data_IF_666348769839
#
_entry.id   IF_666348769839
#
_cell.length_a   1.000
_cell.length_b   1.000
_cell.length_c   1.000
_cell.angle_alpha   90.00
_cell.angle_beta   90.00
_cell.angle_gamma   90.00
#
_symmetry.space_group_name_H-M   'P 1'
#
loop_
_entity.id
_entity.type
_entity.pdbx_description
1 polymer ?
#
# COMPACT_ATOMS: atom_id res chain seq x y z
N UNK A 1 9.38 15.97 5.60
CA UNK A 1 8.21 16.37 5.15
C UNK A 1 7.17 16.67 6.38
N UNK A 2 7.02 18.03 6.50
CA UNK A 2 5.35 18.44 7.17
C UNK A 2 4.34 17.99 7.07
N UNK A 3 3.75 17.34 7.97
CA UNK A 3 2.52 17.27 7.87
C UNK A 3 2.18 15.62 7.13
N UNK A 4 2.73 15.07 7.06
CA UNK A 4 2.84 13.52 5.87
C UNK A 4 3.13 12.56 7.59
N UNK A 5 2.97 11.70 7.18
CA UNK A 5 3.28 9.98 7.91
C UNK A 5 3.85 9.05 7.48
N UNK A 6 4.75 8.29 8.28
CA UNK A 6 5.44 6.69 7.51
C UNK A 6 4.96 6.23 8.12
N UNK A 7 4.37 5.12 7.84
CA UNK A 7 4.36 3.83 8.40
C UNK A 7 4.95 2.52 8.29
N UNK A 8 5.40 1.80 9.22
CA UNK A 8 6.11 0.33 9.54
C UNK A 8 7.26 0.31 8.12
N UNK A 9 8.06 1.16 9.20
CA UNK A 9 9.71 1.26 8.33
C UNK A 9 10.42 -0.29 8.00
N UNK A 10 11.07 -0.41 7.34
CA UNK A 10 11.80 -2.04 7.38
C UNK A 10 12.73 -1.22 6.57
N UNK A 11 14.32 -2.03 7.16
CA UNK A 11 15.22 -1.32 7.41
C UNK A 11 16.44 -2.26 6.29
N UNK A 12 17.35 -1.99 5.80
CA UNK A 12 18.54 -2.78 4.96
C UNK A 12 19.60 -2.26 5.11
N UNK A 13 20.77 -2.87 5.42
CA UNK A 13 21.96 -1.83 5.24
C UNK A 13 22.99 -2.52 4.72
N UNK A 14 23.50 -2.55 3.53
CA UNK A 14 24.56 -3.03 3.01
C UNK A 14 25.95 -3.09 3.76
N UNK A 15 26.85 -3.83 3.18
CA UNK A 15 28.13 -4.33 4.12
C UNK A 15 29.10 -2.83 3.90
N UNK A 16 28.44 -1.99 2.44
CA UNK A 16 29.30 -0.49 2.87
C UNK A 16 29.21 0.27 4.17
N UNK A 17 27.89 0.04 4.36
CA UNK A 17 27.16 0.77 5.45
C UNK A 17 25.96 1.66 4.94
N UNK A 18 26.08 1.64 4.14
CA UNK A 18 24.66 2.35 2.46
C UNK A 18 23.44 2.08 2.80
N UNK A 19 22.41 2.22 3.53
CA UNK A 19 21.00 1.39 3.87
C UNK A 19 19.89 2.23 3.37
N UNK A 20 18.91 2.08 3.35
CA UNK A 20 17.52 2.16 2.93
C UNK A 20 16.31 1.54 4.23
N UNK A 21 15.80 2.87 4.49
CA UNK A 21 14.42 2.49 4.85
C UNK A 21 13.51 2.70 4.49
N UNK A 22 12.75 1.54 4.21
CA UNK A 22 11.41 1.37 2.75
C UNK A 22 9.92 1.79 4.39
N UNK A 23 8.84 2.49 3.83
CA UNK A 23 8.19 3.28 4.05
C UNK A 23 6.59 2.78 3.35
N UNK A 24 5.53 3.11 4.09
CA UNK A 24 4.07 3.70 3.29
C UNK A 24 4.01 4.77 4.23
N UNK A 25 4.42 5.91 2.76
CA UNK A 25 3.78 7.50 3.16
C UNK A 25 2.32 7.64 2.99
N UNK A 26 1.78 8.30 4.02
CA UNK A 26 0.39 8.95 3.68
C UNK A 26 0.48 10.32 4.21
N UNK A 27 0.06 10.73 4.01
CA UNK A 27 -0.62 12.46 4.50
C UNK A 27 -2.03 12.99 3.85
N UNK A 28 -2.04 14.05 3.65
CA UNK A 28 -3.52 14.98 3.47
C UNK A 28 -3.47 15.26 2.27
N UNK A 29 -2.79 15.03 1.46
CA UNK A 29 -2.20 14.64 -0.08
C UNK A 29 -1.45 14.00 -0.68
N UNK A 30 -1.74 12.79 0.02
CA UNK A 30 -0.91 11.68 -0.47
C UNK A 30 -1.58 10.84 0.21
N UNK A 31 -2.23 9.41 -1.14
CA UNK A 31 -3.22 8.18 -0.71
C UNK A 31 -1.12 7.28 -0.35
N UNK A 32 -1.87 6.31 0.25
CA UNK A 32 -0.87 5.26 1.02
C UNK A 32 0.45 4.80 -0.10
N UNK A 33 1.06 5.26 -0.11
CA UNK A 33 2.25 5.20 -1.54
C UNK A 33 3.80 4.12 -0.76
N UNK A 34 4.20 3.61 -1.63
CA UNK A 34 5.22 2.91 -1.78
C UNK A 34 6.25 4.49 -1.73
N UNK A 35 7.48 4.16 -0.45
CA UNK A 35 8.55 5.34 -0.55
C UNK A 35 9.41 4.71 0.19
N UNK A 36 10.93 5.07 0.18
CA UNK A 36 11.94 4.89 0.64
C UNK A 36 12.78 6.33 1.85
N UNK A 37 13.67 5.79 2.71
CA UNK A 37 14.74 7.08 2.51
C UNK A 37 16.47 6.40 2.45
N UNK A 38 16.96 7.01 2.36
CA UNK A 38 18.69 6.59 2.26
C UNK A 38 18.80 6.87 3.70
N UNK A 39 19.77 6.03 4.35
CA UNK A 39 20.53 6.22 5.53
C UNK A 39 21.68 5.60 5.71
N UNK A 40 22.90 6.57 6.13
CA UNK A 40 24.14 6.00 6.65
C UNK A 40 24.54 6.43 8.03
N UNK A 41 25.88 5.94 8.43
CA UNK A 41 26.32 6.44 9.61
C UNK A 41 26.99 8.06 9.94
N UNK A 42 27.23 8.32 8.94
CA UNK A 42 27.95 9.70 8.35
C UNK A 42 26.90 10.71 8.36
N UNK A 43 25.65 10.47 7.76
CA UNK A 43 25.01 11.64 7.01
C UNK A 43 23.40 11.83 7.73
N UNK A 44 22.98 10.11 8.27
CA UNK A 44 22.03 9.85 9.13
C UNK A 44 20.47 9.30 7.71
N UNK A 45 19.25 9.64 8.17
CA UNK A 45 18.47 9.49 6.97
C UNK A 45 18.09 10.72 6.33
N UNK A 46 18.26 10.32 5.15
CA UNK A 46 17.86 11.12 4.16
C UNK A 46 16.54 11.44 3.78
N UNK A 47 16.34 12.31 2.84
CA UNK A 47 15.20 12.72 2.16
C UNK A 47 14.21 11.20 2.06
N UNK A 48 12.50 11.77 2.29
CA UNK A 48 11.83 10.47 1.62
C UNK A 48 12.04 10.29 0.64
N UNK A 49 11.86 9.63 -0.63
CA UNK A 49 11.43 9.80 -1.75
C UNK A 49 10.47 8.62 -2.03
N UNK A 50 9.21 9.18 -2.90
CA UNK A 50 8.60 8.27 -3.60
C UNK A 50 8.54 7.14 -4.78
N UNK A 51 8.79 6.04 -4.59
CA UNK A 51 9.10 4.81 -5.55
C UNK A 51 7.42 4.68 -5.82
N UNK A 52 6.27 4.95 -5.95
CA UNK A 52 5.06 4.65 -6.45
C UNK A 52 4.30 5.53 -5.24
N UNK A 53 3.46 6.04 -6.07
CA UNK A 53 2.32 7.13 -5.80
C UNK A 53 1.13 6.34 -5.70
N UNK A 54 0.49 5.90 -4.19
CA UNK A 54 -0.81 5.76 -4.22
C UNK A 54 -1.83 6.40 -4.93
N UNK A 55 -2.74 5.09 -5.80
CA UNK A 55 -3.43 5.72 -6.63
C UNK A 55 -5.23 6.43 -6.13
N UNK A 56 -5.43 5.73 -4.99
CA UNK A 56 -6.82 5.67 -4.51
C UNK A 56 -6.89 5.79 -2.99
N UNK A 57 -7.70 6.22 -1.74
CA UNK A 57 -8.30 6.12 -0.30
C UNK A 57 -8.16 4.77 -0.06
N UNK A 58 -7.63 4.34 1.34
CA UNK A 58 -8.05 2.83 1.88
C UNK A 58 -9.01 2.73 2.21
N UNK A 59 -9.27 1.27 1.02
CA UNK A 59 -10.70 0.72 1.34
C UNK A 59 -10.81 -0.68 2.03
N UNK A 60 -10.15 -1.04 3.05
CA UNK A 60 -9.82 -2.01 3.72
C UNK A 60 -10.64 -2.73 4.64
N UNK A 61 -11.00 -3.71 5.05
CA UNK A 61 -11.84 -4.17 6.34
C UNK A 61 -12.13 -3.78 7.37
N UNK A 62 -10.68 -3.69 7.82
CA UNK A 62 -10.56 -2.81 9.11
C UNK A 62 -11.35 -1.39 9.56
N UNK A 63 -11.65 -0.48 8.33
CA UNK A 63 -12.18 0.67 8.74
C UNK A 63 -13.55 0.77 8.20
N UNK A 64 -14.73 -0.62 8.23
CA UNK A 64 -15.82 -0.40 8.43
C UNK A 64 -16.36 -1.60 9.40
N UNK A 65 -17.40 -0.69 10.15
CA UNK A 65 -17.59 -1.40 11.85
C UNK A 65 -18.58 -2.80 11.97
N UNK A 66 -19.07 -3.05 11.05
CA UNK A 66 -19.99 -4.24 10.07
C UNK A 66 -19.05 -5.61 9.98
N UNK A 67 -17.84 -5.25 9.61
CA UNK A 67 -16.97 -6.42 9.23
C UNK A 67 -15.72 -6.50 11.11
N UNK A 68 -15.99 -5.75 11.81
CA UNK A 68 -15.45 -5.63 13.20
C UNK A 68 -15.95 -6.82 14.24
N UNK A 69 -15.00 -7.50 15.30
CA UNK A 69 -15.99 -8.15 16.37
C UNK A 69 -16.34 -6.91 17.15
N UNK A 70 -17.66 -6.89 18.13
CA UNK A 70 -17.96 -6.32 19.03
C UNK A 70 -16.69 -5.80 20.04
N UNK A 71 -17.28 -4.43 19.82
CA UNK A 71 -16.01 -4.00 21.34
C UNK A 71 -14.10 -3.60 20.47
N UNK A 72 -14.23 -3.85 18.56
CA UNK A 72 -13.09 -3.64 18.29
C UNK A 72 -12.84 -1.55 17.63
N UNK A 73 -11.51 -1.64 17.68
CA UNK A 73 -11.47 -0.41 17.21
C UNK A 73 -11.39 -0.36 15.66
N UNK A 74 -11.70 0.51 15.42
CA UNK A 74 -12.01 1.13 13.86
C UNK A 74 -10.94 2.03 13.45
N UNK A 75 -9.41 1.06 13.94
CA UNK A 75 -8.27 1.26 12.90
C UNK A 75 -8.16 0.33 11.71
N UNK A 76 -7.50 1.30 10.72
CA UNK A 76 -7.22 0.84 9.38
C UNK A 76 -5.89 0.10 9.94
N UNK A 77 -5.86 -1.55 9.32
CA UNK A 77 -4.65 -2.20 9.55
C UNK A 77 -3.79 -2.46 8.21
N UNK A 78 -2.70 -1.70 8.88
CA UNK A 78 -1.91 -1.10 7.81
C UNK A 78 0.12 -1.81 8.02
N UNK A 79 0.37 -1.97 7.44
CA UNK A 79 2.43 -2.28 7.58
C UNK A 79 2.75 -3.40 8.03
N UNK A 80 1.52 -4.61 8.00
CA UNK A 80 1.83 -6.06 7.57
C UNK A 80 2.79 -6.87 6.48
N UNK A 81 2.99 -5.83 5.74
CA UNK A 81 3.17 -6.65 4.62
C UNK A 81 4.63 -5.68 3.92
N UNK A 82 5.67 -4.88 5.19
CA UNK A 82 6.80 -4.22 4.80
C UNK A 82 8.20 -5.13 5.00
N UNK A 83 9.25 -4.59 4.41
CA UNK A 83 10.30 -5.86 4.14
C UNK A 83 11.10 -4.81 3.51
N UNK A 84 12.85 -5.67 3.57
CA UNK A 84 14.02 -4.96 3.15
C UNK A 84 15.00 -6.38 3.40
N UNK A 85 15.50 -6.80 2.30
CA UNK A 85 16.50 -7.58 2.13
C UNK A 85 18.00 -6.72 1.28
N UNK A 86 18.91 -7.18 2.00
CA UNK A 86 20.02 -7.13 1.22
C UNK A 86 20.27 -8.04 0.45
N UNK A 87 20.70 -7.62 -1.12
CA UNK A 87 21.51 -8.19 -2.23
C UNK A 87 22.90 -7.36 -2.97
N UNK A 88 23.68 -7.96 -2.27
CA UNK A 88 25.71 -7.54 -2.77
C UNK A 88 25.19 -5.97 -2.47
N UNK A 89 24.93 -5.17 -3.58
CA UNK A 89 25.10 -3.31 -2.98
C UNK A 89 23.88 -3.10 -3.00
N UNK A 90 22.69 -3.87 -3.33
CA UNK A 90 21.38 -3.40 -3.99
C UNK A 90 20.57 -3.81 -2.41
N UNK A 91 19.24 -3.04 -2.38
CA UNK A 91 18.37 -3.70 -1.28
C UNK A 91 17.23 -3.85 -2.04
N UNK A 92 16.32 -4.97 -1.64
CA UNK A 92 14.96 -5.02 -2.43
C UNK A 92 14.18 -4.66 -1.25
N UNK A 93 13.12 -3.51 -1.39
CA UNK A 93 12.22 -3.54 -0.45
C UNK A 93 11.05 -3.92 -1.27
N UNK A 94 10.28 -4.40 0.58
CA UNK A 94 8.35 -4.22 -0.05
C UNK A 94 7.99 -3.44 0.57
N UNK A 95 6.99 -2.36 0.19
CA UNK A 95 5.53 -1.70 0.76
C UNK A 95 4.63 -1.67 0.24
N UNK A 96 3.38 -1.53 1.45
CA UNK A 96 2.20 -1.74 1.03
C UNK A 96 1.86 -0.15 0.67
N UNK A 97 1.08 -0.02 -0.25
CA UNK A 97 1.02 0.91 -1.18
C UNK A 97 -1.01 0.73 -1.69
N UNK A 98 -1.22 1.96 -2.40
CA UNK A 98 -2.66 1.17 -2.86
C UNK A 98 -2.55 1.56 -4.61
N UNK A 99 -2.27 0.23 -5.51
CA UNK A 99 -1.70 0.45 -7.00
C UNK A 99 -3.07 1.01 -7.48
N UNK A 100 -4.50 1.03 -6.99
CA UNK A 100 -5.46 0.87 -8.32
C UNK A 100 -6.29 1.92 -7.91
N UNK A 101 -6.80 2.59 -8.73
CA UNK A 101 -8.40 2.92 -8.62
C UNK A 101 -9.34 2.60 -8.96
N UNK A 102 -10.64 2.81 -8.25
CA UNK A 102 -12.09 1.78 -9.01
C UNK A 102 -13.14 2.96 -8.66
N UNK A 103 -13.64 3.04 -9.63
CA UNK A 103 -15.01 4.17 -9.89
C UNK A 103 -15.99 3.40 -9.26
N UNK A 104 -17.35 3.84 -8.67
CA UNK A 104 -17.96 3.44 -8.03
C UNK A 104 -18.90 2.16 -9.02
N UNK A 105 -19.21 2.70 -10.45
CA UNK A 105 -19.79 1.83 -11.15
C UNK A 105 -18.85 0.89 -11.39
N UNK A 106 -18.00 0.39 -12.01
CA UNK A 106 -16.63 -0.78 -12.00
C UNK A 106 -16.84 -1.60 -10.54
N UNK A 107 -16.91 -1.10 -9.36
CA UNK A 107 -16.74 -1.57 -8.34
C UNK A 107 -18.10 -2.50 -8.09
N UNK A 108 -19.34 -1.84 -8.67
CA UNK A 108 -20.41 -2.54 -8.23
C UNK A 108 -20.80 -3.64 -9.79
N UNK A 109 -20.18 -3.77 -10.50
CA UNK A 109 -20.42 -4.61 -11.79
C UNK A 109 -21.41 -5.15 -12.35
N UNK A 110 -21.60 -5.65 -12.69
CA UNK A 110 -22.95 -6.49 -12.89
C UNK A 110 -24.56 -6.68 -11.92
N UNK A 111 -24.14 -5.82 -10.66
CA UNK A 111 -25.11 -5.00 -9.96
C UNK A 111 -25.68 -4.25 -10.63
N UNK A 112 -25.20 -3.38 -10.91
CA UNK A 112 -25.72 -1.85 -11.29
C UNK A 112 -26.53 -2.27 -12.86
N UNK A 113 -25.91 -3.44 -13.54
CA UNK A 113 -26.81 -3.81 -14.85
C UNK A 113 -27.60 -4.59 -14.39
N UNK A 114 -28.34 -4.80 -13.44
CA UNK A 114 -29.47 -5.86 -13.53
C UNK A 114 -28.94 -7.46 -13.32
N UNK A 115 -27.79 -8.08 -14.05
CA UNK A 115 -27.59 -9.18 -13.90
C UNK A 115 -27.58 -10.14 -12.56
N UNK A 116 -28.15 -11.34 -12.84
CA UNK A 116 -28.10 -12.46 -12.17
C UNK A 116 -26.67 -12.75 -12.17
N UNK A 117 -26.16 -13.23 -10.85
CA UNK A 117 -24.42 -13.73 -11.05
C UNK A 117 -23.45 -13.46 -9.53
N UNK A 118 -22.70 -14.58 -9.29
CA UNK A 118 -21.73 -14.46 -8.39
C UNK A 118 -21.00 -13.44 -7.41
N UNK A 119 -21.79 -12.98 -6.97
CA UNK A 119 -20.89 -11.88 -5.64
C UNK A 119 -19.60 -11.40 -5.96
N UNK A 120 -19.67 -10.79 -8.00
CA UNK A 120 -18.12 -10.49 -7.88
C UNK A 120 -17.79 -8.89 -7.54
N UNK A 121 -19.18 -8.13 -6.54
CA UNK A 121 -19.10 -6.75 -6.04
C UNK A 121 -17.62 -6.46 -5.37
N UNK A 122 -17.33 -5.34 -5.71
CA UNK A 122 -16.15 -4.95 -5.62
C UNK A 122 -14.62 -5.64 -6.14
N UNK A 123 -15.18 -6.30 -6.83
CA UNK A 123 -13.44 -6.70 -7.66
C UNK A 123 -12.82 -5.59 -8.63
N UNK A 124 -13.77 -4.38 -9.19
CA UNK A 124 -13.33 -3.38 -9.78
C UNK A 124 -12.87 -4.09 -11.28
N UNK A 125 -13.91 -5.06 -11.86
CA UNK A 125 -13.76 -5.72 -13.19
C UNK A 125 -14.47 -5.06 -13.74
N UNK A 126 -14.90 -4.05 -13.57
CA UNK A 126 -16.54 -3.63 -14.65
C UNK A 126 -17.54 -4.60 -14.39
N UNK A 127 -18.25 -4.23 -16.02
CA UNK A 127 -19.58 -5.24 -16.51
C UNK A 127 -19.17 -6.80 -17.00
N UNK A 128 -17.90 -6.69 -17.63
CA UNK A 128 -17.53 -7.70 -17.80
C UNK A 128 -16.53 -8.33 -16.34
N UNK A 129 -17.46 -9.65 -15.96
CA UNK A 129 -17.21 -10.37 -14.85
C UNK A 129 -15.95 -11.09 -14.96
N UNK A 130 -15.21 -11.19 -13.92
CA UNK A 130 -13.55 -11.14 -13.99
C UNK A 130 -12.71 -10.84 -12.63
N UNK A 131 -11.10 -11.27 -12.39
CA UNK A 131 -10.67 -11.00 -11.35
C UNK A 131 -10.33 -9.23 -11.75
N UNK A 132 -10.99 -8.27 -11.33
CA UNK A 132 -11.00 -7.08 -11.43
C UNK A 132 -9.62 -6.75 -10.55
N UNK A 133 -9.09 -5.12 -10.44
CA UNK A 133 -7.64 -4.62 -9.99
C UNK A 133 -7.54 -4.84 -8.46
N UNK A 134 -8.54 -5.02 -8.06
CA UNK A 134 -8.66 -4.98 -6.51
C UNK A 134 -9.92 -6.21 -5.69
N UNK A 135 -10.18 -5.98 -4.71
CA UNK A 135 -11.21 -6.78 -4.20
C UNK A 135 -12.09 -5.67 -2.79
N UNK A 136 -13.72 -6.44 -2.94
CA UNK A 136 -14.32 -5.85 -2.10
C UNK A 136 -13.71 -5.62 -0.53
N UNK A 137 -12.87 -4.94 0.31
CA UNK A 137 -12.82 -4.44 1.89
C UNK A 137 -10.97 -4.84 1.72
N UNK A 138 -10.40 -5.17 0.28
CA UNK A 138 -9.05 -4.96 0.53
C UNK A 138 -8.85 -3.96 -0.95
N UNK A 139 -8.22 -3.38 -0.94
CA UNK A 139 -7.40 -2.68 -2.28
C UNK A 139 -5.63 -2.07 -2.10
N UNK A 140 -5.20 -3.08 -1.07
CA UNK A 140 -4.00 -2.92 -0.63
C UNK A 140 -3.13 -3.30 -1.78
N UNK A 141 -2.11 -3.02 -1.90
CA UNK A 141 -1.13 -4.16 -2.83
C UNK A 141 0.51 -3.97 -2.06
N UNK A 142 1.33 -4.94 -2.66
CA UNK A 142 2.90 -4.71 -2.27
C UNK A 142 3.71 -4.34 -3.26
N UNK A 143 3.98 -3.37 -2.96
CA UNK A 143 5.43 -2.72 -4.09
C UNK A 143 6.66 -3.59 -3.62
N UNK A 144 7.27 -3.79 -4.24
CA UNK A 144 8.63 -4.49 -4.59
C UNK A 144 9.23 -3.56 -5.12
N UNK A 145 10.51 -3.02 -4.65
CA UNK A 145 11.36 -2.35 -5.47
C UNK A 145 12.84 -2.54 -5.04
N UNK A 146 13.67 -3.05 -6.40
CA UNK A 146 15.09 -2.87 -5.84
C UNK A 146 15.73 -1.37 -5.90
N UNK A 147 17.03 -1.15 -4.72
CA UNK A 147 17.40 0.56 -4.54
C UNK A 147 18.78 0.48 -4.13
N UNK A 148 19.80 0.92 -5.04
CA UNK A 148 21.20 0.96 -4.70
C UNK A 148 21.83 2.03 -3.90
N UNK A 149 21.88 2.07 -2.69
CA UNK A 149 21.89 3.35 -2.22
C UNK A 149 23.35 3.71 -1.92
#
# INVERSE_FOLDING_TARGET
>A
MPGKNVIYPAIGVTASGRGVVAVTLVGPSDFPSAAYAAIDAQAGMGDVNIVASGAATEDGFTSYKQQLNPGASLRPRWGDYGSAVVDGSSIWVASEYIAHVCNYTDWGGPFFAGGTGDNLLGTCGGASHGPGVRTALANWSTRISKITP
#
